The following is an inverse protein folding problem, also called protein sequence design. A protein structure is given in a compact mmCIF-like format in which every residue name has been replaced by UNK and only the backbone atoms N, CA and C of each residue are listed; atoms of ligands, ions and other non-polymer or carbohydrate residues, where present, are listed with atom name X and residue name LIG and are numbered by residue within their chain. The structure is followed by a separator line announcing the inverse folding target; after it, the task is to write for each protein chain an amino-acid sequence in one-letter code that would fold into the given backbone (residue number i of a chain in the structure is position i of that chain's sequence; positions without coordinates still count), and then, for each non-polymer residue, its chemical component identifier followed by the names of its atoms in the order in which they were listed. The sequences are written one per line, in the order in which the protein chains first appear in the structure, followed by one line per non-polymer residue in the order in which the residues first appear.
data_IF_397904377357
#
_entry.id   IF_397904377357
#
_cell.length_a   1.000
_cell.length_b   1.000
_cell.length_c   1.000
_cell.angle_alpha   90.00
_cell.angle_beta   90.00
_cell.angle_gamma   90.00
#
_symmetry.space_group_name_H-M   'P 1'
#
loop_
_entity.id
_entity.type
_entity.pdbx_description
1 polymer ?
#
# COMPACT_ATOMS: atom_id res chain seq x y z
N UNK A 1 -12.46 41.83 -15.18
CA UNK A 1 -13.25 40.16 -14.35
C UNK A 1 -11.99 39.19 -14.94
N UNK A 2 -11.30 38.61 -13.75
CA UNK A 2 -10.23 36.81 -14.18
C UNK A 2 -11.50 35.64 -14.38
N UNK A 3 -11.34 35.64 -15.47
CA UNK A 3 -11.70 34.44 -15.94
C UNK A 3 -11.18 33.22 -15.26
N UNK A 4 -11.70 32.18 -14.39
CA UNK A 4 -11.29 30.81 -13.59
C UNK A 4 -11.39 30.03 -14.57
N UNK A 5 -10.42 29.48 -15.09
CA UNK A 5 -10.78 28.23 -15.72
C UNK A 5 -10.78 26.81 -15.23
N UNK A 6 -12.79 27.03 -14.96
CA UNK A 6 -13.15 25.82 -14.54
C UNK A 6 -12.59 24.05 -14.60
N UNK A 7 -12.12 24.35 -16.48
CA UNK A 7 -11.40 22.69 -16.42
C UNK A 7 -9.93 22.66 -15.66
N UNK A 8 -9.02 23.61 -15.21
CA UNK A 8 -7.93 23.48 -14.50
C UNK A 8 -8.17 23.50 -13.24
N UNK A 9 -9.14 23.84 -12.72
CA UNK A 9 -9.77 23.52 -11.15
C UNK A 9 -9.94 22.16 -10.68
N UNK A 10 -11.06 21.66 -12.26
CA UNK A 10 -11.10 20.26 -12.02
C UNK A 10 -10.18 19.29 -12.01
N UNK A 11 -9.03 19.29 -12.82
CA UNK A 11 -8.10 18.59 -12.74
C UNK A 11 -7.10 18.50 -11.56
N UNK A 12 -7.01 20.20 -11.17
CA UNK A 12 -6.11 20.17 -9.66
C UNK A 12 -7.19 19.37 -8.63
N UNK A 13 -8.14 19.39 -8.71
CA UNK A 13 -8.78 18.56 -7.30
C UNK A 13 -8.66 16.99 -7.56
N UNK A 14 -8.88 16.93 -8.96
CA UNK A 14 -8.76 15.14 -9.02
C UNK A 14 -7.16 14.61 -8.70
N UNK A 15 -6.21 15.65 -9.36
CA UNK A 15 -4.54 15.07 -9.14
C UNK A 15 -4.66 14.83 -7.67
N UNK A 16 -5.26 15.75 -6.31
CA UNK A 16 -4.98 16.51 -5.19
C UNK A 16 -5.72 15.23 -4.27
N UNK A 17 -6.90 14.72 -5.15
CA UNK A 17 -7.92 13.73 -4.85
C UNK A 17 -7.22 12.31 -4.74
N UNK A 18 -6.39 11.77 -6.04
CA UNK A 18 -5.39 10.95 -6.07
C UNK A 18 -4.23 10.86 -4.93
N UNK A 19 -3.53 11.95 -5.21
CA UNK A 19 -2.47 11.82 -4.28
C UNK A 19 -2.60 11.76 -2.62
N UNK A 20 -3.77 12.10 -2.54
CA UNK A 20 -4.72 12.25 -0.88
C UNK A 20 -5.04 10.56 -0.73
N UNK A 21 -5.65 9.71 -1.78
CA UNK A 21 -5.76 8.25 -1.56
C UNK A 21 -4.64 7.44 -1.87
N UNK A 22 -3.30 7.93 -2.35
CA UNK A 22 -2.27 7.57 -2.12
C UNK A 22 -1.82 7.84 -0.77
N UNK A 23 -1.85 8.58 -0.18
CA UNK A 23 -1.03 8.77 1.25
C UNK A 23 -1.26 8.30 2.19
N UNK A 24 -2.94 7.58 2.16
CA UNK A 24 -3.89 6.87 2.51
C UNK A 24 -3.70 5.31 2.97
N UNK A 25 -3.31 4.94 2.06
CA UNK A 25 -2.73 3.55 1.91
C UNK A 25 -1.98 2.89 3.16
N UNK A 26 -1.30 3.77 3.73
CA UNK A 26 -0.49 3.06 4.85
C UNK A 26 -0.80 3.69 6.13
N UNK A 27 -2.05 2.87 6.76
CA UNK A 27 -2.16 3.09 8.19
C UNK A 27 -2.36 1.94 9.35
N UNK A 28 -2.17 2.48 10.74
CA UNK A 28 -2.40 0.95 11.67
C UNK A 28 -3.54 1.52 11.73
N UNK A 29 -4.01 -0.59 11.48
CA UNK A 29 -5.43 -0.69 11.36
C UNK A 29 -5.91 -0.61 12.70
N UNK A 30 -5.13 -0.85 13.91
CA UNK A 30 -5.68 -0.37 15.35
C UNK A 30 -5.87 1.16 15.60
N UNK A 31 -4.47 1.71 15.59
CA UNK A 31 -4.74 3.32 16.31
C UNK A 31 -4.51 4.36 15.19
N UNK A 32 -4.80 3.69 13.89
CA UNK A 32 -4.98 5.28 12.85
C UNK A 32 -3.72 5.71 12.44
N UNK A 33 -2.86 5.50 13.52
CA UNK A 33 -1.57 6.31 13.13
C UNK A 33 -0.85 6.22 11.47
N UNK A 34 -0.55 7.17 11.03
CA UNK A 34 0.04 7.48 10.37
C UNK A 34 1.19 6.29 9.82
N UNK A 35 1.46 6.69 8.58
CA UNK A 35 2.94 5.07 7.61
C UNK A 35 4.00 5.77 8.70
N UNK A 36 4.76 6.86 8.74
CA UNK A 36 5.81 6.93 9.47
C UNK A 36 5.75 6.47 10.94
N UNK A 37 4.51 6.23 11.25
CA UNK A 37 4.69 5.35 12.56
C UNK A 37 4.52 3.68 12.49
N UNK A 38 4.78 3.19 11.29
CA UNK A 38 4.89 1.84 10.63
C UNK A 38 6.21 1.38 10.37
N UNK A 39 6.57 0.33 11.68
CA UNK A 39 7.78 -0.21 11.06
C UNK A 39 7.87 -1.18 10.36
N UNK A 40 8.59 -1.25 9.57
CA UNK A 40 8.86 -2.92 8.33
C UNK A 40 9.67 -3.74 9.37
N UNK A 41 9.48 -4.98 9.69
CA UNK A 41 9.97 -5.76 10.73
C UNK A 41 10.64 -6.78 9.81
N UNK A 42 9.98 -7.67 8.85
CA UNK A 42 10.67 -8.52 7.79
C UNK A 42 9.72 -9.30 7.13
N UNK A 43 9.87 -10.11 6.34
CA UNK A 43 9.51 -10.74 4.84
C UNK A 43 9.93 -12.22 5.22
N UNK A 44 7.96 -12.97 5.30
CA UNK A 44 8.69 -14.30 5.03
C UNK A 44 7.93 -14.51 3.72
N UNK A 45 8.60 -15.50 2.67
CA UNK A 45 8.21 -16.73 1.99
C UNK A 45 7.09 -17.90 2.48
N UNK A 46 5.54 -17.75 1.91
CA UNK A 46 5.14 -19.08 2.62
C UNK A 46 4.47 -19.80 0.93
N UNK A 47 4.23 -20.70 1.51
CA UNK A 47 3.41 -21.90 0.19
C UNK A 47 4.23 -23.01 1.03
N UNK A 48 3.81 -24.22 -0.12
CA UNK A 48 4.17 -25.33 0.38
C UNK A 48 4.78 -25.74 -1.30
N UNK A 49 4.85 -25.47 -2.46
CA UNK A 49 5.46 -25.38 -3.50
C UNK A 49 6.94 -24.47 -3.80
N UNK A 50 7.95 -24.64 -2.92
CA UNK A 50 9.01 -23.80 -3.35
C UNK A 50 9.75 -23.39 -4.69
N UNK A 51 9.30 -24.30 -5.47
CA UNK A 51 10.03 -25.05 -6.73
C UNK A 51 9.00 -23.79 -7.61
N UNK A 52 7.84 -23.54 -7.20
CA UNK A 52 6.72 -22.47 -8.15
C UNK A 52 7.26 -21.47 -7.54
N UNK A 53 7.85 -20.04 -7.87
CA UNK A 53 7.64 -18.75 -7.80
C UNK A 53 6.42 -18.34 -7.80
N UNK A 54 5.59 -19.05 -8.82
CA UNK A 54 4.18 -18.24 -8.81
C UNK A 54 3.20 -18.78 -8.00
N UNK A 55 3.10 -19.66 -7.34
CA UNK A 55 3.18 -19.94 -5.58
C UNK A 55 2.88 -19.09 -4.28
N UNK A 56 4.21 -18.40 -4.56
CA UNK A 56 5.11 -17.95 -3.45
C UNK A 56 4.01 -16.57 -3.17
N UNK A 57 3.60 -16.88 -1.26
CA UNK A 57 2.94 -16.02 -1.28
C UNK A 57 4.38 -14.94 -0.23
N UNK A 58 4.75 -14.08 -0.34
CA UNK A 58 5.26 -12.67 0.35
C UNK A 58 4.43 -12.02 1.25
N UNK A 59 4.74 -12.42 2.60
CA UNK A 59 3.75 -12.58 3.74
C UNK A 59 4.96 -11.08 4.69
N UNK A 60 4.64 -9.87 5.10
CA UNK A 60 4.91 -8.88 5.03
C UNK A 60 5.12 -8.53 6.70
N UNK A 61 5.70 -8.19 7.47
CA UNK A 61 5.27 -7.87 9.06
C UNK A 61 5.33 -6.79 9.42
N UNK A 62 4.64 -6.26 9.59
CA UNK A 62 4.58 -3.98 10.02
C UNK A 62 4.79 -4.12 11.98
N UNK A 63 5.00 -3.03 12.56
CA UNK A 63 4.44 -2.53 13.59
C UNK A 63 4.06 -1.21 13.85
N UNK A 64 3.33 -0.92 14.15
CA UNK A 64 2.93 0.48 14.71
C UNK A 64 3.83 0.97 16.25
N UNK A 65 4.85 2.04 16.03
CA UNK A 65 5.50 2.50 16.42
C UNK A 65 4.52 3.09 17.93
N UNK A 66 3.44 3.49 17.64
CA UNK A 66 2.85 4.64 18.43
C UNK A 66 1.68 3.64 19.53
N UNK A 67 1.60 2.44 18.92
CA UNK A 67 0.48 1.54 20.08
C UNK A 67 1.23 0.26 19.92
N UNK A 68 2.37 0.19 19.09
CA UNK A 68 3.21 -1.15 19.70
C UNK A 68 2.73 -2.45 18.76
N UNK A 69 1.32 -2.18 18.29
CA UNK A 69 0.59 -3.61 17.65
C UNK A 69 1.14 -4.02 16.44
N UNK A 70 1.15 -4.86 16.13
CA UNK A 70 1.52 -5.76 14.96
C UNK A 70 1.00 -6.48 13.91
N UNK A 71 0.76 -6.50 12.89
CA UNK A 71 0.07 -7.06 11.92
C UNK A 71 1.00 -7.24 10.69
N UNK A 72 0.39 -8.73 9.87
CA UNK A 72 0.71 -9.06 8.59
C UNK A 72 0.03 -8.40 7.52
N UNK A 73 0.60 -8.26 5.81
CA UNK A 73 -0.25 -8.01 4.84
C UNK A 73 0.76 -9.17 4.01
N UNK A 74 0.25 -9.94 3.07
CA UNK A 74 0.18 -11.00 2.63
C UNK A 74 -0.23 -10.52 0.89
N UNK A 75 0.97 -10.57 0.12
CA UNK A 75 1.04 -10.24 -1.31
C UNK A 75 1.18 -11.35 -1.98
N UNK A 76 0.25 -12.11 -2.79
CA UNK A 76 0.45 -12.86 -3.65
C UNK A 76 1.45 -12.12 -5.18
N UNK A 77 2.27 -12.74 -5.06
CA UNK A 77 2.48 -12.71 -6.40
C UNK A 77 2.07 -13.07 -7.55
N UNK A 78 1.00 -11.47 -7.92
CA UNK A 78 0.33 -11.81 -9.09
C UNK A 78 1.01 -12.24 -10.15
N UNK A 79 0.84 -12.38 -11.20
CA UNK A 79 1.06 -13.06 -12.23
C UNK A 79 1.44 -11.96 -13.02
N UNK A 80 2.78 -11.11 -13.38
CA UNK A 80 3.05 -10.29 -14.07
C UNK A 80 2.72 -10.93 -15.59
N UNK A 81 1.81 -11.05 -16.37
CA UNK A 81 1.08 -11.80 -17.37
C UNK A 81 2.61 -11.67 -18.29
N UNK A 82 3.66 -13.10 -18.14
CA UNK A 82 4.37 -13.30 -19.55
C UNK A 82 3.15 -13.58 -20.23
N UNK A 83 2.70 -12.88 -21.32
CA UNK A 83 2.25 -13.15 -22.61
C UNK A 83 3.37 -13.85 -23.56
N UNK A 84 3.96 -14.90 -23.36
CA UNK A 84 4.67 -15.16 -24.58
C UNK A 84 4.34 -16.57 -25.10
#
# INVERSE_FOLDING_TARGET
MRNVDWPFLLFTLALVGILIRFLFKLQCPRCKAKFYFIKYLRTDDLGTDFSNPHQRIQRKYYQCRKCEYQWNIDRKRSDSGDIH
#
